data_IF_452543415790
#
_entry.id   IF_452543415790
#
_cell.length_a   1.000
_cell.length_b   1.000
_cell.length_c   1.000
_cell.angle_alpha   90.00
_cell.angle_beta   90.00
_cell.angle_gamma   90.00
#
_symmetry.space_group_name_H-M   'P 1'
#
loop_
_entity.id
_entity.type
_entity.pdbx_description
1 polymer ?
#
# COMPACT_ATOMS: atom_id res chain seq x y z
N UNK A 1 -22.17 -3.22 8.36
CA UNK A 1 -20.73 -4.13 7.53
C UNK A 1 -20.67 -4.88 8.55
N UNK A 2 -20.19 -6.11 7.77
CA UNK A 2 -19.44 -7.57 8.59
C UNK A 2 -18.02 -7.55 8.69
N UNK A 3 -17.46 -6.65 7.80
CA UNK A 3 -16.29 -6.77 8.15
C UNK A 3 -15.59 -5.51 8.65
N UNK A 4 -14.29 -5.00 8.63
CA UNK A 4 -13.96 -3.78 9.01
C UNK A 4 -12.17 -4.25 8.32
N UNK A 5 -12.20 -3.76 7.52
CA UNK A 5 -10.54 -3.06 6.85
C UNK A 5 -9.58 -2.11 7.80
N UNK A 6 -8.77 -2.26 7.94
CA UNK A 6 -7.38 -1.19 9.06
C UNK A 6 -6.31 -1.17 8.14
N UNK A 7 -5.43 -0.03 8.30
CA UNK A 7 -4.03 -0.04 7.66
C UNK A 7 -3.32 0.66 8.24
N UNK A 8 -2.22 0.58 8.01
CA UNK A 8 -0.86 1.60 9.07
C UNK A 8 0.02 1.86 7.62
N UNK A 9 0.15 3.12 7.99
CA UNK A 9 1.13 3.46 6.88
C UNK A 9 2.61 3.57 7.73
N UNK A 10 3.36 2.52 6.79
CA UNK A 10 4.99 2.46 7.48
C UNK A 10 5.98 2.78 7.39
N UNK A 11 5.82 2.73 5.59
CA UNK A 11 6.65 4.07 4.75
C UNK A 11 6.08 5.24 3.41
N UNK A 12 6.44 6.13 3.51
CA UNK A 12 5.77 7.24 2.75
C UNK A 12 6.32 8.47 2.43
N UNK A 13 7.12 7.79 1.96
CA UNK A 13 8.55 8.43 1.24
C UNK A 13 9.04 8.85 0.06
N UNK A 14 9.44 10.11 -0.65
CA UNK A 14 10.41 10.44 -1.46
C UNK A 14 11.63 9.81 -0.93
N UNK A 15 12.59 9.49 -1.97
CA UNK A 15 13.91 9.21 -2.05
C UNK A 15 14.73 10.10 -3.20
N UNK A 16 15.10 10.93 -2.48
CA UNK A 16 16.36 11.56 -3.33
C UNK A 16 17.43 11.10 -3.93
N UNK A 17 17.82 11.41 -5.42
CA UNK A 17 19.09 10.70 -6.28
C UNK A 17 18.87 10.50 -7.62
N UNK A 18 19.57 9.95 -8.24
CA UNK A 18 19.57 10.20 -9.84
C UNK A 18 19.11 8.30 -9.88
N UNK A 19 18.23 7.63 -10.05
CA UNK A 19 16.88 8.61 -10.36
C UNK A 19 16.14 8.55 -8.68
N UNK A 20 15.20 9.35 -8.88
CA UNK A 20 14.43 9.97 -7.85
C UNK A 20 13.53 8.58 -7.24
N UNK A 21 12.85 8.55 -6.36
CA UNK A 21 12.11 7.09 -5.88
C UNK A 21 11.15 7.21 -5.08
N UNK A 22 9.66 6.83 -5.25
CA UNK A 22 8.39 6.87 -4.23
C UNK A 22 8.69 5.23 -3.71
N UNK A 23 8.65 5.78 -1.69
CA UNK A 23 8.55 4.35 -1.61
C UNK A 23 7.45 4.25 -0.72
N UNK A 24 6.75 2.85 -0.86
CA UNK A 24 5.35 3.38 -0.29
C UNK A 24 5.71 1.70 0.69
N UNK A 25 4.89 1.52 1.94
CA UNK A 25 5.31 0.48 2.38
C UNK A 25 3.55 0.33 3.64
N UNK A 26 2.64 -0.24 3.18
CA UNK A 26 1.52 -0.29 4.20
C UNK A 26 1.50 -1.85 4.63
N UNK A 27 0.61 -1.95 6.01
CA UNK A 27 0.64 -2.95 6.76
C UNK A 27 -0.67 -2.56 6.61
N UNK A 28 -1.58 -3.63 6.44
CA UNK A 28 -3.20 -4.23 5.45
C UNK A 28 -4.21 -5.13 6.47
N UNK A 29 -4.93 -4.97 7.48
CA UNK A 29 -5.35 -5.88 7.85
C UNK A 29 -7.18 -6.01 7.76
N UNK A 30 -7.74 -7.31 7.79
CA UNK A 30 -8.93 -7.42 7.53
C UNK A 30 -9.62 -8.55 8.61
N UNK A 31 -10.44 -7.92 9.27
CA UNK A 31 -11.60 -8.62 10.72
C UNK A 31 -12.72 -8.72 10.28
N UNK A 32 -13.23 -10.04 10.84
CA UNK A 32 -14.61 -10.23 11.00
C UNK A 32 -14.97 -9.61 12.04
N UNK A 33 -16.51 -8.63 12.10
CA UNK A 33 -17.03 -7.92 13.37
C UNK A 33 -17.01 -8.96 14.47
N UNK A 34 -18.16 -9.94 13.83
CA UNK A 34 -18.52 -11.10 15.03
C UNK A 34 -17.55 -11.85 15.17
N UNK A 35 -17.69 -11.68 16.11
CA UNK A 35 -16.37 -12.54 17.12
C UNK A 35 -14.84 -12.43 16.63
N UNK A 36 -14.42 -10.82 16.03
CA UNK A 36 -13.05 -10.37 15.62
C UNK A 36 -12.19 -11.14 15.29
N UNK A 37 -12.79 -12.02 14.37
CA UNK A 37 -11.79 -13.15 13.99
C UNK A 37 -11.26 -12.48 12.99
N UNK A 38 -9.21 -11.75 12.95
CA UNK A 38 -8.51 -11.90 12.49
C UNK A 38 -8.25 -12.51 11.06
N UNK A 39 -8.73 -11.97 9.90
CA UNK A 39 -8.69 -12.79 8.73
C UNK A 39 -7.21 -12.85 7.47
N UNK A 40 -6.85 -11.71 7.60
CA UNK A 40 -5.80 -11.14 7.02
C UNK A 40 -5.06 -10.31 7.78
N UNK A 41 -3.80 -10.44 7.70
CA UNK A 41 -3.16 -9.04 7.95
C UNK A 41 -1.34 -9.48 7.02
N UNK A 42 -1.36 -8.60 6.83
CA UNK A 42 0.10 -8.48 5.68
C UNK A 42 0.52 -6.91 5.41
N UNK A 43 1.96 -6.86 5.10
CA UNK A 43 2.34 -5.84 5.16
C UNK A 43 2.77 -5.96 3.65
N UNK A 44 2.38 -4.41 2.70
CA UNK A 44 2.78 -4.69 1.60
C UNK A 44 3.54 -3.47 0.82
N UNK A 45 4.84 -3.78 0.23
CA UNK A 45 5.60 -2.67 -0.48
C UNK A 45 5.83 -2.85 -1.76
N UNK A 46 5.61 -1.60 -2.14
CA UNK A 46 5.90 -0.73 -3.42
C UNK A 46 7.47 0.56 -3.36
N UNK A 47 8.29 -0.01 -4.98
CA UNK A 47 9.12 1.16 -5.09
C UNK A 47 9.27 1.72 -6.45
N UNK A 48 8.61 3.02 -6.70
CA UNK A 48 8.47 3.32 -8.64
C UNK A 48 9.45 4.23 -8.54
N UNK A 49 10.25 4.22 -9.60
CA UNK A 49 10.78 5.89 -9.84
C UNK A 49 10.10 6.58 -10.54
N UNK A 50 10.48 8.17 -9.98
CA UNK A 50 9.48 9.09 -10.16
C UNK A 50 9.87 9.39 -11.91
N UNK A 51 8.94 9.87 -12.21
CA UNK A 51 8.78 10.12 -14.10
C UNK A 51 10.25 11.38 -13.84
N UNK A 52 10.15 12.36 -13.32
CA UNK A 52 11.15 13.23 -12.51
C UNK A 52 11.74 13.75 -11.14
N UNK A 53 11.77 14.94 -11.09
CA UNK A 53 12.33 15.31 -9.81
C UNK A 53 11.04 16.38 -9.22
N UNK A 54 10.24 16.84 -9.80
CA UNK A 54 9.18 17.24 -9.29
C UNK A 54 8.19 16.60 -8.40
N UNK A 55 7.55 17.58 -7.59
CA UNK A 55 6.68 16.92 -6.24
C UNK A 55 5.30 16.37 -7.06
N UNK A 56 4.86 16.92 -8.33
CA UNK A 56 3.90 16.21 -9.03
C UNK A 56 4.24 14.70 -9.38
N UNK A 57 5.33 14.32 -10.03
CA UNK A 57 5.80 13.38 -10.46
C UNK A 57 5.87 12.14 -9.34
N UNK A 58 6.25 12.39 -7.88
CA UNK A 58 6.56 11.81 -6.40
C UNK A 58 5.30 11.17 -6.47
N UNK A 59 4.18 12.23 -6.59
CA UNK A 59 2.65 12.43 -6.13
C UNK A 59 2.01 10.85 -7.21
N UNK A 60 2.12 11.15 -8.41
CA UNK A 60 1.81 10.22 -10.03
C UNK A 60 2.07 8.83 -9.29
N UNK A 61 3.87 8.63 -8.86
CA UNK A 61 4.72 7.47 -8.56
C UNK A 61 3.62 6.89 -7.15
N UNK A 62 3.36 7.12 -6.43
CA UNK A 62 2.94 7.20 -5.04
C UNK A 62 1.39 6.64 -5.16
N UNK A 63 0.99 7.26 -6.29
CA UNK A 63 -0.92 6.55 -6.75
C UNK A 63 -0.94 5.34 -7.50
N UNK A 64 0.47 5.77 -8.30
CA UNK A 64 0.83 4.26 -9.05
C UNK A 64 1.12 2.89 -8.05
N UNK A 65 1.68 3.13 -7.32
CA UNK A 65 2.29 2.03 -6.17
C UNK A 65 0.94 1.72 -5.28
N UNK A 66 0.47 2.33 -4.89
CA UNK A 66 -0.78 2.47 -3.86
C UNK A 66 -1.79 1.00 -4.50
N UNK A 67 -1.96 1.77 -6.02
CA UNK A 67 -2.67 0.56 -7.22
C UNK A 67 -2.58 -0.80 -7.27
N UNK A 68 -0.98 -0.77 -7.21
CA UNK A 68 -0.61 -1.97 -7.32
C UNK A 68 -0.65 -2.61 -5.92
N UNK A 69 -0.62 -1.65 -4.66
CA UNK A 69 -1.08 -2.70 -3.51
C UNK A 69 -1.50 -3.26 -2.88
N UNK A 70 -3.11 -2.41 -3.43
CA UNK A 70 -4.62 -2.49 -3.14
C UNK A 70 -4.67 -3.83 -4.37
N UNK A 71 -4.18 -4.15 -5.78
CA UNK A 71 -4.17 -4.89 -6.41
C UNK A 71 -4.08 -6.85 -5.58
N UNK A 72 -2.76 -6.33 -5.00
CA UNK A 72 -1.95 -7.53 -4.42
C UNK A 72 -2.93 -7.77 -3.54
N UNK A 73 -3.44 -6.97 -2.41
CA UNK A 73 -4.01 -6.84 -1.45
C UNK A 73 -5.49 -7.71 -1.95
N UNK A 74 -5.97 -7.12 -2.27
CA UNK A 74 -7.31 -7.91 -2.83
C UNK A 74 -7.18 -9.70 -3.76
N UNK A 75 -6.24 -9.50 -4.22
CA UNK A 75 -6.17 -10.82 -4.89
C UNK A 75 -5.58 -12.04 -3.78
N UNK A 76 -4.49 -11.26 -2.46
CA UNK A 76 -4.80 -12.06 -1.35
C UNK A 76 -5.98 -12.51 -0.44
N UNK A 77 -7.03 -11.33 -0.41
CA UNK A 77 -7.85 -11.60 -0.17
C UNK A 77 -9.34 -12.40 -0.39
N UNK A 78 -9.15 -13.07 -1.80
CA UNK A 78 -9.91 -13.80 -2.38
C UNK A 78 -9.49 -14.98 -2.16
N UNK A 79 -8.23 -15.19 -1.43
CA UNK A 79 -7.88 -16.71 -1.26
C UNK A 79 -7.93 -17.11 0.55
N UNK A 80 -8.72 -16.27 0.64
CA UNK A 80 -9.43 -16.32 2.41
C UNK A 80 -10.93 -16.24 2.54
#
# INVERSE_FOLDING_TARGET
>A
ANYVISGKIRRLERVDGPPTRSVIELELAVRRIKGEKLLLLRTYRDEVQAADSTVRATVDALNASLNKIYAKFLADLSKI
#
